data_IF_194054821831
#
_entry.id   IF_194054821831
#
_cell.length_a   1.000
_cell.length_b   1.000
_cell.length_c   1.000
_cell.angle_alpha   90.00
_cell.angle_beta   90.00
_cell.angle_gamma   90.00
#
_symmetry.space_group_name_H-M   'P 1'
#
loop_
_entity.id
_entity.type
_entity.pdbx_description
1 polymer ?
#
# COMPACT_ATOMS: atom_id res chain seq x y z
N UNK A 1 -35.19 41.08 -3.90
CA UNK A 1 -34.96 39.83 -4.72
C UNK A 1 -35.81 38.73 -4.04
N UNK A 2 -36.84 38.35 -5.15
CA UNK A 2 -37.52 37.18 -4.77
C UNK A 2 -37.16 36.17 -4.98
N UNK A 3 -36.30 35.29 -4.69
CA UNK A 3 -35.61 33.99 -5.07
C UNK A 3 -36.66 33.04 -5.54
N UNK A 4 -36.78 33.26 -7.00
CA UNK A 4 -37.87 32.00 -7.53
C UNK A 4 -37.39 30.66 -7.36
N UNK A 5 -38.46 30.42 -6.29
CA UNK A 5 -38.33 28.64 -6.03
C UNK A 5 -38.29 27.69 -7.81
N UNK A 6 -37.55 27.08 -7.49
CA UNK A 6 -37.43 26.28 -8.68
C UNK A 6 -37.73 24.99 -8.75
N UNK A 7 -38.40 23.95 -8.29
CA UNK A 7 -38.74 23.05 -7.90
C UNK A 7 -38.12 21.79 -9.35
N UNK A 8 -37.71 21.90 -10.36
CA UNK A 8 -36.83 21.32 -11.05
C UNK A 8 -35.62 21.11 -10.20
N UNK A 9 -34.52 21.69 -9.76
CA UNK A 9 -33.63 21.49 -9.26
C UNK A 9 -33.31 20.10 -8.29
N UNK A 10 -34.49 19.86 -7.63
CA UNK A 10 -34.44 18.95 -6.67
C UNK A 10 -34.72 17.44 -7.45
N UNK A 11 -35.26 17.56 -8.59
CA UNK A 11 -35.77 16.47 -9.40
C UNK A 11 -34.16 15.61 -10.21
N UNK A 12 -34.14 14.56 -10.45
CA UNK A 12 -32.85 13.97 -11.16
C UNK A 12 -33.96 12.40 -12.07
N UNK A 13 -33.09 12.25 -12.83
CA UNK A 13 -34.18 11.22 -13.53
C UNK A 13 -33.18 9.54 -13.01
N UNK A 14 -34.18 8.67 -13.28
CA UNK A 14 -33.52 7.35 -12.68
C UNK A 14 -32.07 7.08 -13.10
N UNK A 15 -31.94 7.24 -14.66
CA UNK A 15 -30.95 7.17 -16.10
C UNK A 15 -29.74 8.06 -15.14
N UNK A 16 -29.87 9.25 -15.00
CA UNK A 16 -29.13 10.43 -14.48
C UNK A 16 -28.12 9.88 -13.07
N UNK A 17 -29.38 9.66 -12.12
CA UNK A 17 -28.96 8.59 -10.52
C UNK A 17 -27.81 7.32 -10.62
N UNK A 18 -28.30 6.64 -11.74
CA UNK A 18 -27.78 5.54 -12.53
C UNK A 18 -26.12 5.48 -13.20
N UNK A 19 -26.46 6.49 -13.80
CA UNK A 19 -24.98 7.16 -14.37
C UNK A 19 -24.19 7.59 -13.23
N UNK A 20 -24.37 8.12 -12.25
CA UNK A 20 -23.52 8.83 -11.49
C UNK A 20 -22.94 8.03 -10.29
N UNK A 21 -23.65 6.70 -10.23
CA UNK A 21 -23.65 5.14 -8.73
C UNK A 21 -22.28 4.79 -9.82
N UNK A 22 -22.75 4.60 -11.25
CA UNK A 22 -22.04 3.91 -12.32
C UNK A 22 -20.31 4.20 -12.45
N UNK A 23 -20.48 5.52 -12.71
CA UNK A 23 -19.35 6.92 -12.46
C UNK A 23 -18.43 6.56 -11.22
N UNK A 24 -19.51 7.02 -10.04
CA UNK A 24 -18.62 6.33 -8.76
C UNK A 24 -17.70 5.10 -8.49
N UNK A 25 -18.59 4.20 -8.82
CA UNK A 25 -17.94 3.30 -8.84
C UNK A 25 -16.62 2.96 -9.91
N UNK A 26 -16.63 3.41 -11.06
CA UNK A 26 -15.52 3.34 -12.19
C UNK A 26 -14.36 4.08 -11.19
N UNK A 27 -14.62 5.37 -10.84
CA UNK A 27 -13.41 6.27 -10.57
C UNK A 27 -13.13 5.57 -9.29
N UNK A 28 -13.91 5.26 -8.41
CA UNK A 28 -13.54 4.52 -6.95
C UNK A 28 -12.61 3.49 -7.02
N UNK A 29 -13.17 2.48 -8.36
CA UNK A 29 -12.25 1.27 -8.81
C UNK A 29 -11.12 1.27 -9.50
N UNK A 30 -10.88 2.35 -10.25
CA UNK A 30 -9.71 2.68 -10.87
C UNK A 30 -8.05 2.90 -9.72
N UNK A 31 -8.50 3.57 -8.55
CA UNK A 31 -7.94 4.11 -7.53
C UNK A 31 -7.62 2.28 -7.18
N UNK A 32 -8.83 1.82 -6.38
CA UNK A 32 -8.90 0.61 -5.82
C UNK A 32 -7.94 -0.29 -6.57
N UNK A 33 -7.84 -0.10 -7.44
CA UNK A 33 -7.33 -1.47 -9.10
C UNK A 33 -5.67 -0.73 -8.54
N UNK A 34 -5.02 0.22 -8.29
CA UNK A 34 -3.67 0.56 -8.29
C UNK A 34 -3.48 -0.05 -6.61
N UNK A 35 -4.40 0.36 -5.65
CA UNK A 35 -4.23 -0.31 -4.07
C UNK A 35 -4.40 -1.64 -4.09
N UNK A 36 -5.14 -2.60 -4.80
CA UNK A 36 -5.04 -4.31 -5.22
C UNK A 36 -3.66 -4.68 -6.05
N UNK A 37 -3.38 -4.10 -7.14
CA UNK A 37 -1.94 -4.71 -7.33
C UNK A 37 -0.71 -4.17 -6.71
N UNK A 38 -0.44 -3.28 -5.81
CA UNK A 38 0.33 -2.76 -5.08
C UNK A 38 0.43 -3.63 -3.97
N UNK A 39 -0.49 -4.71 -3.31
CA UNK A 39 -0.61 -5.85 -2.43
C UNK A 39 -1.01 -4.50 -1.04
N UNK A 40 -1.84 -3.57 -1.09
CA UNK A 40 -2.37 -2.51 0.35
C UNK A 40 -3.20 -3.24 0.75
N UNK A 41 -3.37 -2.80 2.42
CA UNK A 41 -4.37 -3.43 3.03
C UNK A 41 -6.11 -3.47 2.30
N UNK A 42 -6.09 -2.30 1.93
CA UNK A 42 -8.12 -2.23 1.28
C UNK A 42 -7.16 -1.91 -0.56
N UNK A 43 -7.94 -2.64 -0.96
CA UNK A 43 -7.95 -2.75 -2.50
C UNK A 43 -9.25 -2.31 -2.97
N UNK A 44 -9.27 -3.45 -4.10
CA UNK A 44 -10.44 -2.59 -5.51
C UNK A 44 -12.21 -3.11 -4.57
N UNK A 45 -12.35 -3.67 -3.79
CA UNK A 45 -13.50 -3.72 -3.32
C UNK A 45 -14.27 -2.67 -2.66
N UNK A 46 -12.83 -2.22 -1.24
CA UNK A 46 -12.88 -1.38 -0.51
C UNK A 46 -13.36 0.57 -0.75
N UNK A 47 -12.65 0.74 -2.25
CA UNK A 47 -12.37 1.67 -2.74
C UNK A 47 -14.02 2.03 -3.50
N UNK A 48 -14.64 0.95 -4.09
CA UNK A 48 -15.61 0.89 -4.53
C UNK A 48 -16.75 1.47 -4.28
N UNK A 49 -16.79 0.22 -2.60
CA UNK A 49 -18.19 0.42 -1.92
C UNK A 49 -17.57 2.31 -1.34
N UNK A 50 -16.68 2.79 -1.35
CA UNK A 50 -16.17 3.92 -0.30
C UNK A 50 -16.94 4.93 -1.04
N UNK A 51 -16.69 4.74 -2.56
CA UNK A 51 -17.00 5.98 -3.14
C UNK A 51 -18.89 5.49 -3.76
N UNK A 52 -18.82 4.69 -3.89
CA UNK A 52 -20.43 4.25 -4.33
C UNK A 52 -21.58 4.71 -2.70
N UNK A 53 -20.94 4.02 -1.71
CA UNK A 53 -21.85 4.67 -0.36
C UNK A 53 -21.46 6.52 -0.58
N UNK A 54 -20.50 6.85 -0.77
CA UNK A 54 -20.43 8.56 -0.81
C UNK A 54 -21.50 9.18 -1.98
N UNK A 55 -21.30 8.65 -2.95
CA UNK A 55 -21.98 9.22 -3.63
C UNK A 55 -23.57 9.09 -3.69
N UNK A 56 -23.95 7.55 -3.18
CA UNK A 56 -25.21 7.41 -2.72
C UNK A 56 -25.78 8.20 -1.58
N UNK A 57 -24.70 8.60 -0.13
CA UNK A 57 -25.33 9.37 0.38
C UNK A 57 -25.30 11.19 -0.08
N UNK A 58 -24.87 11.71 -1.03
CA UNK A 58 -25.56 12.57 -1.77
C UNK A 58 -25.96 12.99 -2.16
N UNK A 59 -26.94 11.95 -2.59
CA UNK A 59 -27.94 11.99 -3.97
C UNK A 59 -28.87 11.64 -3.12
N UNK A 60 -28.87 11.14 -2.34
CA UNK A 60 -29.76 10.91 -1.13
C UNK A 60 -30.40 12.28 -0.52
N UNK A 61 -29.17 12.90 -0.05
CA UNK A 61 -28.95 14.58 0.72
C UNK A 61 -29.76 15.55 -0.77
N UNK A 62 -29.63 15.40 -1.46
CA UNK A 62 -29.74 16.56 -2.98
C UNK A 62 -31.09 15.86 -3.02
N UNK A 63 -31.44 14.67 -3.70
CA UNK A 63 -33.06 14.27 -4.31
C UNK A 63 -33.21 13.62 -3.70
N UNK A 64 -33.61 13.04 -2.22
CA UNK A 64 -34.23 12.13 -1.67
C UNK A 64 -35.05 12.66 -0.90
N UNK A 65 -34.81 14.01 -0.44
CA UNK A 65 -35.98 14.88 0.45
C UNK A 65 -36.91 15.86 -0.48
N UNK A 66 -37.16 15.91 -1.61
CA UNK A 66 -37.40 17.21 -2.45
C UNK A 66 -38.90 17.10 -2.23
N UNK A 67 -39.86 15.85 -1.95
CA UNK A 67 -40.99 16.55 -1.46
C UNK A 67 -41.34 17.36 -0.83
N UNK A 68 -40.18 17.43 0.70
CA UNK A 68 -39.90 17.92 1.96
C UNK A 68 -39.72 19.65 1.19
N UNK A 69 -39.08 19.81 -0.05
CA UNK A 69 -39.09 21.21 -0.22
C UNK A 69 -39.49 22.26 -0.34
N UNK A 70 -40.69 22.41 -0.72
CA UNK A 70 -41.64 23.04 -0.63
C UNK A 70 -42.70 23.25 0.34
N UNK A 71 -42.08 22.91 2.07
CA UNK A 71 -43.14 23.26 2.95
C UNK A 71 -42.25 24.06 3.72
N UNK A 72 -43.05 25.24 4.09
CA UNK A 72 -42.95 26.38 4.67
C UNK A 72 -41.87 26.41 6.08
N UNK A 73 -41.62 25.41 6.81
CA UNK A 73 -41.09 25.27 7.50
C UNK A 73 -39.94 24.44 7.36
N UNK A 74 -39.22 23.46 6.22
CA UNK A 74 -38.64 22.67 6.06
C UNK A 74 -37.11 23.68 4.76
N UNK A 75 -35.86 23.31 5.93
CA UNK A 75 -34.82 23.68 4.64
C UNK A 75 -33.82 23.00 4.72
N UNK A 76 -33.84 22.54 3.57
CA UNK A 76 -33.01 21.13 2.85
C UNK A 76 -31.60 22.16 2.52
N UNK A 77 -30.82 21.28 3.38
CA UNK A 77 -29.36 21.37 3.65
C UNK A 77 -28.46 20.07 2.74
N UNK A 78 -27.87 19.93 1.54
CA UNK A 78 -27.45 18.58 1.08
C UNK A 78 -26.03 18.48 1.49
N UNK A 79 -25.42 19.61 2.06
CA UNK A 79 -24.33 19.72 2.70
C UNK A 79 -24.16 18.93 4.08
N UNK A 80 -25.14 18.60 4.91
CA UNK A 80 -24.96 18.13 6.23
C UNK A 80 -24.97 16.59 6.01
N UNK A 81 -25.44 15.90 5.15
CA UNK A 81 -25.21 13.96 4.92
C UNK A 81 -23.34 14.57 4.06
N UNK A 82 -23.39 15.38 3.45
CA UNK A 82 -21.85 15.20 3.17
C UNK A 82 -20.98 15.24 3.39
N UNK A 83 -20.87 16.50 5.25
CA UNK A 83 -20.28 16.70 5.90
C UNK A 83 -20.11 15.40 6.90
N UNK A 84 -21.61 14.44 6.95
CA UNK A 84 -21.25 13.26 7.88
C UNK A 84 -20.49 12.15 6.97
N UNK A 85 -20.31 12.00 5.98
CA UNK A 85 -19.21 11.20 5.02
C UNK A 85 -17.66 11.53 5.87
N UNK A 86 -17.47 12.70 5.26
CA UNK A 86 -16.09 13.22 5.63
C UNK A 86 -15.92 12.82 7.07
N UNK A 87 -16.69 12.98 7.78
CA UNK A 87 -16.54 12.57 9.32
C UNK A 87 -16.49 10.88 9.79
N UNK A 88 -17.14 10.35 9.04
CA UNK A 88 -17.34 8.84 9.10
C UNK A 88 -16.24 8.16 8.18
N UNK A 89 -15.78 8.43 7.48
CA UNK A 89 -14.66 8.34 6.61
C UNK A 89 -13.57 8.09 7.74
N UNK A 90 -13.47 9.05 8.67
CA UNK A 90 -12.02 9.34 9.63
C UNK A 90 -12.03 8.10 10.50
N UNK A 91 -13.36 7.16 10.38
CA UNK A 91 -13.26 5.85 11.49
C UNK A 91 -12.63 4.94 10.61
N UNK A 92 -12.99 4.62 9.02
CA UNK A 92 -12.06 3.46 8.26
C UNK A 92 -11.03 3.82 8.27
N UNK A 93 -10.59 5.12 8.15
CA UNK A 93 -8.80 5.59 7.74
C UNK A 93 -8.24 5.26 9.39
N UNK A 94 -8.82 5.21 10.35
CA UNK A 94 -8.16 4.72 11.44
C UNK A 94 -8.57 3.86 11.59
N UNK A 95 -9.23 2.60 11.28
CA UNK A 95 -8.91 1.19 11.31
C UNK A 95 -7.94 0.67 10.39
N UNK A 96 -7.09 1.52 9.30
CA UNK A 96 -6.05 0.57 8.51
C UNK A 96 -5.26 1.31 8.91
N UNK A 97 -4.64 2.02 9.80
CA UNK A 97 -3.43 2.79 10.28
C UNK A 97 -3.26 1.79 11.87
N UNK A 98 -2.54 0.86 11.70
CA UNK A 98 -1.59 -0.22 12.07
C UNK A 98 -0.09 0.21 13.00
N UNK A 99 -0.28 0.15 14.25
CA UNK A 99 0.96 0.66 14.75
C UNK A 99 1.87 -0.88 15.37
N UNK A 100 3.08 -0.58 14.98
CA UNK A 100 3.97 -2.05 15.15
C UNK A 100 5.17 -1.33 16.11
N UNK A 101 5.27 -1.58 17.51
CA UNK A 101 6.00 -1.02 18.29
C UNK A 101 6.21 0.87 17.53
N UNK A 102 7.33 0.89 17.24
CA UNK A 102 7.98 2.34 16.88
C UNK A 102 7.27 2.23 15.45
N UNK A 103 6.69 1.20 14.77
CA UNK A 103 6.46 1.60 13.17
C UNK A 103 5.19 1.73 13.14
N UNK A 104 4.68 2.48 12.51
CA UNK A 104 3.31 3.00 11.66
C UNK A 104 2.77 2.31 10.26
N UNK A 105 2.18 1.73 9.75
CA UNK A 105 1.39 1.64 8.59
C UNK A 105 -0.14 2.03 8.04
N UNK A 106 0.01 1.89 6.76
CA UNK A 106 -1.16 1.81 6.70
C UNK A 106 -2.12 3.38 6.46
N UNK A 107 -0.93 4.80 6.42
CA UNK A 107 -1.15 5.70 6.62
C UNK A 107 -1.81 5.94 5.05
N UNK A 108 -0.88 5.53 3.92
CA UNK A 108 -1.39 5.78 2.63
C UNK A 108 -2.60 5.31 2.56
N UNK A 109 -3.20 4.38 2.76
CA UNK A 109 -4.52 3.31 2.74
C UNK A 109 -5.61 4.23 3.41
N UNK A 110 -5.35 4.60 4.45
CA UNK A 110 -6.00 6.12 5.39
C UNK A 110 -6.63 7.05 4.37
N UNK A 111 -5.15 7.64 4.04
CA UNK A 111 -5.05 8.87 3.31
C UNK A 111 -6.26 8.35 1.57
N UNK A 112 -6.16 7.19 0.66
CA UNK A 112 -6.88 6.78 -0.47
C UNK A 112 -7.97 6.35 -0.16
N UNK A 113 -8.51 5.94 1.19
CA UNK A 113 -10.02 6.16 1.37
C UNK A 113 -10.71 6.94 1.70
N UNK A 114 -10.35 7.71 2.40
CA UNK A 114 -10.56 9.70 2.06
C UNK A 114 -10.55 10.16 1.00
N UNK A 115 -9.59 9.67 0.26
CA UNK A 115 -9.95 10.96 -1.26
C UNK A 115 -11.16 10.36 -2.40
N UNK A 116 -11.07 9.05 -1.85
CA UNK A 116 -11.99 8.21 -2.91
C UNK A 116 -13.57 8.32 -2.13
N UNK A 117 -14.03 8.43 -0.84
CA UNK A 117 -15.05 9.39 -0.21
C UNK A 117 -15.17 10.62 -1.27
N UNK A 118 -14.35 11.27 -0.99
CA UNK A 118 -14.45 12.82 -1.46
C UNK A 118 -14.67 12.12 -3.16
N UNK A 119 -13.83 11.66 -4.07
CA UNK A 119 -14.28 11.47 -5.49
C UNK A 119 -16.23 10.77 -5.64
N UNK A 120 -16.41 10.31 -4.88
CA UNK A 120 -17.73 9.42 -4.80
C UNK A 120 -18.65 11.20 -4.23
N UNK A 121 -18.58 11.82 -3.08
CA UNK A 121 -18.94 12.79 -3.11
C UNK A 121 -19.25 14.18 -4.24
N UNK A 122 -18.18 14.23 -4.86
CA UNK A 122 -17.61 15.22 -5.67
C UNK A 122 -18.84 14.35 -7.16
N UNK A 123 -18.88 13.35 -7.63
CA UNK A 123 -19.80 12.19 -8.83
C UNK A 123 -21.44 12.69 -8.19
N UNK A 124 -21.21 12.00 -7.12
CA UNK A 124 -23.03 12.18 -6.84
C UNK A 124 -23.54 13.54 -6.38
N UNK A 125 -22.54 14.69 -6.12
CA UNK A 125 -23.21 16.50 -6.21
C UNK A 125 -22.95 16.25 -8.08
N UNK A 126 -22.83 16.08 -9.00
CA UNK A 126 -22.61 16.28 -10.42
C UNK A 126 -21.46 16.69 -10.63
N UNK A 127 -20.45 16.89 -10.05
CA UNK A 127 -19.30 17.59 -10.18
C UNK A 127 -18.28 16.80 -10.85
N UNK A 128 -18.64 16.60 -12.25
CA UNK A 128 -17.91 15.77 -13.13
C UNK A 128 -16.39 15.81 -13.42
N UNK A 129 -16.55 17.20 -13.65
CA UNK A 129 -14.79 17.50 -14.34
C UNK A 129 -13.71 17.75 -12.98
N UNK A 130 -14.35 18.04 -11.61
CA UNK A 130 -13.75 17.87 -10.77
C UNK A 130 -13.40 16.64 -10.00
N UNK A 131 -14.65 15.54 -10.28
CA UNK A 131 -14.23 13.98 -10.03
C UNK A 131 -13.11 13.27 -10.90
N UNK A 132 -13.38 13.41 -12.20
CA UNK A 132 -12.27 12.66 -12.49
C UNK A 132 -10.84 13.62 -13.04
N UNK A 133 -10.45 15.09 -12.54
CA UNK A 133 -9.68 15.58 -12.36
C UNK A 133 -8.64 14.90 -10.86
N UNK A 134 -9.72 14.82 -9.96
CA UNK A 134 -9.21 14.37 -8.61
C UNK A 134 -8.67 12.71 -8.46
N UNK A 135 -9.41 12.43 -9.45
CA UNK A 135 -9.32 10.83 -9.77
C UNK A 135 -7.78 10.50 -10.45
N UNK A 136 -7.36 11.42 -11.42
CA UNK A 136 -6.38 11.27 -12.39
C UNK A 136 -5.25 12.35 -11.48
N UNK A 137 -5.65 12.99 -10.61
CA UNK A 137 -4.01 13.17 -10.07
C UNK A 137 -3.88 12.31 -8.50
N UNK A 138 -4.96 11.45 -7.98
CA UNK A 138 -4.48 10.78 -7.20
C UNK A 138 -4.00 9.48 -7.77
N UNK A 139 -4.55 8.78 -9.18
CA UNK A 139 -3.62 7.74 -9.47
C UNK A 139 -2.27 8.01 -10.27
N UNK A 140 -2.40 9.44 -10.75
CA UNK A 140 -0.62 9.52 -10.95
C UNK A 140 0.02 9.42 -9.70
N UNK A 141 -0.33 10.29 -8.58
CA UNK A 141 0.01 10.18 -7.45
C UNK A 141 0.75 8.91 -6.49
N UNK A 142 -0.34 7.90 -6.90
CA UNK A 142 -0.43 6.81 -6.51
C UNK A 142 0.87 5.83 -7.34
N UNK A 143 0.62 6.00 -8.60
CA UNK A 143 1.76 5.23 -9.55
C UNK A 143 3.01 6.16 -9.62
N UNK A 144 3.46 7.35 -9.52
CA UNK A 144 4.78 7.75 -9.38
C UNK A 144 5.18 7.43 -8.49
N UNK A 145 4.51 7.42 -7.19
CA UNK A 145 4.94 7.09 -5.68
C UNK A 145 5.74 5.36 -5.74
N UNK A 146 5.15 4.38 -6.07
CA UNK A 146 5.10 3.02 -5.97
C UNK A 146 6.15 2.71 -7.28
N UNK A 147 6.04 3.12 -8.39
CA UNK A 147 7.39 3.63 -9.12
C UNK A 147 8.52 4.00 -8.42
N UNK A 148 9.04 5.32 -8.00
CA UNK A 148 10.00 5.27 -7.02
C UNK A 148 10.48 4.65 -5.73
N UNK A 149 9.16 4.50 -5.17
CA UNK A 149 9.22 3.20 -3.76
C UNK A 149 10.28 1.90 -4.43
N UNK A 150 10.05 1.21 -5.47
CA UNK A 150 10.19 0.37 -6.29
C UNK A 150 11.87 0.29 -6.75
N UNK A 151 11.76 1.64 -7.24
CA UNK A 151 13.40 2.00 -7.55
C UNK A 151 13.86 2.47 -6.52
N UNK A 152 13.72 2.74 -5.43
CA UNK A 152 14.57 3.23 -4.45
C UNK A 152 14.86 2.39 -3.16
N UNK A 153 13.61 0.87 -2.94
CA UNK A 153 13.47 -0.37 -2.57
C UNK A 153 14.22 -1.35 -2.72
N UNK A 154 14.44 -1.39 -4.31
CA UNK A 154 15.79 -2.33 -4.71
C UNK A 154 16.66 -2.28 -4.53
N UNK A 155 17.68 -0.70 -3.91
CA UNK A 155 18.48 -0.76 -3.75
C UNK A 155 18.97 -1.28 -1.50
N UNK A 156 17.33 -1.40 -1.29
CA UNK A 156 17.33 -1.94 0.40
C UNK A 156 17.21 -2.90 0.39
N UNK A 157 16.39 -4.30 -0.23
CA UNK A 157 16.46 -5.53 0.26
C UNK A 157 17.44 -6.06 0.62
N UNK A 158 17.49 -6.53 1.85
CA UNK A 158 18.42 -7.54 2.63
C UNK A 158 17.76 -8.65 1.64
N UNK A 159 19.06 -9.80 1.41
CA UNK A 159 19.38 -11.08 0.93
C UNK A 159 19.62 -11.81 2.20
N UNK A 160 19.32 -13.11 2.40
CA UNK A 160 19.50 -14.15 2.89
C UNK A 160 20.89 -14.92 2.46
N UNK A 161 21.96 -14.78 3.64
CA UNK A 161 22.48 -15.99 2.86
C UNK A 161 22.78 -17.17 4.25
N UNK A 162 22.70 -18.39 4.01
CA UNK A 162 23.27 -19.45 5.02
C UNK A 162 24.16 -20.03 4.55
N UNK A 163 25.17 -20.69 5.43
CA UNK A 163 26.17 -20.94 4.71
C UNK A 163 27.05 -22.11 6.01
N UNK A 164 27.14 -22.94 5.58
CA UNK A 164 28.35 -24.63 6.32
C UNK A 164 29.59 -23.76 6.61
N UNK A 165 30.56 -23.58 7.31
CA UNK A 165 31.81 -23.26 7.25
C UNK A 165 32.50 -24.31 8.38
N UNK A 166 34.19 -24.09 8.27
CA UNK A 166 34.34 -24.67 9.56
C UNK A 166 34.48 -24.29 11.12
N UNK A 167 34.79 -24.61 11.67
CA UNK A 167 34.40 -23.75 13.07
C UNK A 167 36.03 -23.76 13.66
N UNK A 168 36.30 -22.89 12.46
CA UNK A 168 37.97 -22.33 12.85
C UNK A 168 37.82 -20.58 12.81
N UNK A 169 38.51 -19.78 14.01
CA UNK A 169 37.97 -18.17 13.80
C UNK A 169 38.53 -17.74 11.96
N UNK A 170 39.44 -18.06 11.64
CA UNK A 170 39.58 -17.83 10.34
C UNK A 170 38.69 -18.04 9.06
N UNK A 171 37.98 -18.73 8.98
CA UNK A 171 36.71 -19.15 8.26
C UNK A 171 36.36 -18.29 7.81
N UNK A 172 35.72 -17.70 9.65
CA UNK A 172 34.67 -16.90 9.27
C UNK A 172 35.06 -15.34 8.97
N UNK A 173 36.27 -15.11 9.35
CA UNK A 173 37.21 -13.63 9.06
C UNK A 173 37.22 -13.99 7.53
N UNK A 174 37.47 -14.94 6.95
CA UNK A 174 37.77 -14.52 5.26
C UNK A 174 36.42 -14.09 5.09
N UNK A 175 34.85 -14.66 5.15
CA UNK A 175 33.67 -14.51 4.83
C UNK A 175 33.33 -13.31 4.48
N UNK A 176 33.59 -12.86 6.47
CA UNK A 176 33.23 -11.37 6.40
C UNK A 176 34.34 -10.44 5.70
N UNK A 177 35.87 -10.50 5.46
CA UNK A 177 36.56 -9.69 4.67
C UNK A 177 35.56 -10.04 3.08
N UNK A 178 35.46 -10.93 2.78
CA UNK A 178 34.89 -11.03 1.24
C UNK A 178 33.70 -9.80 1.28
N UNK A 179 32.73 -10.60 1.79
CA UNK A 179 31.60 -9.51 1.99
C UNK A 179 32.14 -8.15 2.05
N UNK A 180 32.70 -7.95 2.75
CA UNK A 180 33.10 -6.23 2.99
C UNK A 180 33.42 -6.11 1.56
N UNK A 181 34.63 -6.41 1.15
CA UNK A 181 35.28 -6.45 -0.67
C UNK A 181 34.59 -6.37 -1.65
N UNK A 182 33.02 -7.05 -1.65
CA UNK A 182 32.57 -6.52 -2.50
C UNK A 182 30.98 -5.83 -2.28
N UNK A 183 31.30 -5.13 -1.35
CA UNK A 183 30.58 -4.09 -1.40
C UNK A 183 29.04 -4.27 -0.40
N UNK A 184 28.45 -5.39 0.32
CA UNK A 184 28.01 -6.09 0.93
C UNK A 184 28.17 -5.96 2.44
N UNK A 185 27.22 -5.24 3.26
CA UNK A 185 26.89 -4.56 4.56
C UNK A 185 25.95 -5.80 5.33
N UNK A 186 26.92 -6.38 6.17
CA UNK A 186 26.05 -7.11 6.94
C UNK A 186 25.44 -6.62 7.88
N UNK A 187 24.08 -7.19 7.84
CA UNK A 187 22.85 -6.42 8.39
C UNK A 187 22.35 -7.31 9.54
N UNK A 188 22.55 -8.60 10.15
CA UNK A 188 22.70 -9.09 10.80
C UNK A 188 23.20 -10.57 10.83
N UNK A 189 23.87 -11.06 11.59
CA UNK A 189 24.60 -12.38 11.89
C UNK A 189 24.07 -13.30 12.72
N UNK A 190 23.99 -14.60 12.92
CA UNK A 190 23.58 -15.36 13.62
C UNK A 190 24.61 -16.49 13.26
N UNK A 191 25.27 -17.46 14.19
CA UNK A 191 26.10 -18.12 13.93
C UNK A 191 25.66 -19.47 14.89
N UNK A 192 25.13 -20.99 14.36
CA UNK A 192 24.80 -21.65 15.14
C UNK A 192 26.17 -23.06 14.70
N UNK A 193 25.94 -23.80 16.15
CA UNK A 193 26.47 -25.23 15.77
C UNK A 193 25.56 -26.15 14.90
N UNK A 194 26.37 -26.88 13.90
CA UNK A 194 25.71 -27.96 13.13
C UNK A 194 25.21 -29.21 14.31
N UNK A 195 24.61 -29.17 14.86
CA UNK A 195 24.09 -30.35 16.10
C UNK A 195 23.69 -31.93 15.24
N UNK A 196 23.42 -31.54 13.84
CA UNK A 196 22.73 -33.03 13.30
C UNK A 196 23.55 -33.19 12.77
N UNK A 197 24.96 -33.65 12.99
CA UNK A 197 26.21 -33.82 12.22
C UNK A 197 26.69 -34.91 12.94
N UNK A 198 26.59 -36.38 12.21
CA UNK A 198 27.80 -37.56 12.76
C UNK A 198 28.84 -37.04 13.95
N UNK A 199 29.34 -37.76 14.32
CA UNK A 199 30.73 -37.55 15.42
C UNK A 199 31.95 -36.66 14.82
N UNK A 200 32.25 -37.09 13.76
CA UNK A 200 33.02 -36.84 12.91
C UNK A 200 32.90 -35.11 12.16
N UNK A 201 32.15 -34.56 12.54
CA UNK A 201 31.44 -32.81 12.16
C UNK A 201 30.97 -31.82 13.10
N UNK A 202 31.45 -32.53 14.07
CA UNK A 202 31.79 -31.40 15.00
C UNK A 202 32.96 -30.24 15.46
N UNK A 203 32.87 -29.62 13.86
CA UNK A 203 33.69 -28.89 13.39
C UNK A 203 33.30 -27.89 12.62
N UNK A 204 31.88 -27.93 12.50
CA UNK A 204 31.13 -27.19 10.98
C UNK A 204 29.93 -26.02 12.18
N UNK A 205 29.98 -25.39 11.71
CA UNK A 205 29.20 -23.99 11.67
C UNK A 205 27.88 -23.58 10.95
N UNK A 206 26.79 -23.63 11.35
CA UNK A 206 25.78 -22.94 10.24
C UNK A 206 25.70 -21.87 10.42
N UNK A 207 26.01 -20.47 9.64
CA UNK A 207 26.00 -19.02 9.60
C UNK A 207 24.96 -18.83 8.54
N UNK A 208 24.19 -17.59 9.25
CA UNK A 208 23.02 -16.96 8.43
C UNK A 208 23.43 -15.65 8.50
N UNK A 209 23.38 -15.12 7.15
CA UNK A 209 23.72 -13.86 7.41
C UNK A 209 22.63 -12.91 6.49
N UNK A 210 22.29 -11.62 7.19
CA UNK A 210 21.63 -10.92 6.24
C UNK A 210 22.57 -9.76 5.98
N UNK A 211 22.36 -9.81 4.54
CA UNK A 211 23.53 -8.86 3.61
C UNK A 211 22.59 -7.47 2.66
N UNK A 212 22.67 -6.96 2.62
CA UNK A 212 22.59 -5.09 1.71
C UNK A 212 23.57 -5.06 0.86
N UNK A 213 22.84 -5.18 -0.45
CA UNK A 213 23.95 -4.08 -1.51
C UNK A 213 24.15 -2.73 -1.15
N UNK A 214 25.55 -2.41 -1.58
CA UNK A 214 25.57 -1.18 -1.41
C UNK A 214 26.05 -0.73 -2.59
N UNK A 215 26.57 -1.30 -3.21
CA UNK A 215 27.25 -1.00 -4.87
C UNK A 215 26.23 -2.27 -5.39
N UNK A 216 25.80 -1.84 -7.29
CA UNK A 216 25.19 -2.08 -8.21
C UNK A 216 26.46 -3.74 -8.47
N UNK A 217 26.77 -4.72 -7.64
CA UNK A 217 27.72 -6.31 -8.40
C UNK A 217 26.17 -6.91 -8.72
N UNK A 218 26.25 -7.88 -9.27
CA UNK A 218 25.93 -8.99 -9.33
C UNK A 218 25.64 -9.87 -8.27
N UNK A 219 24.70 -10.14 -7.34
CA UNK A 219 24.92 -10.90 -6.01
C UNK A 219 25.72 -12.75 -6.97
N UNK A 220 25.32 -12.92 -7.91
CA UNK A 220 26.02 -14.24 -8.14
C UNK A 220 27.09 -14.46 -8.23
N UNK A 221 28.16 -12.97 -8.73
CA UNK A 221 29.67 -13.13 -8.81
C UNK A 221 30.08 -13.36 -7.32
N UNK A 222 29.41 -12.63 -6.29
CA UNK A 222 29.81 -12.67 -4.82
C UNK A 222 29.28 -13.99 -4.31
N UNK A 223 28.29 -14.53 -4.52
CA UNK A 223 27.86 -16.30 -4.30
C UNK A 223 28.84 -16.81 -4.97
N UNK A 224 30.05 -17.13 -6.17
CA UNK A 224 30.36 -17.83 -6.47
C UNK A 224 31.80 -17.41 -5.75
N UNK A 225 32.16 -16.39 -4.99
CA UNK A 225 33.43 -15.86 -4.68
C UNK A 225 33.26 -16.50 -3.09
N UNK A 226 32.08 -16.70 -2.67
CA UNK A 226 31.55 -16.70 -0.93
C UNK A 226 32.09 -18.15 -1.20
N UNK A 227 31.45 -19.23 -2.00
CA UNK A 227 31.56 -21.08 -1.84
C UNK A 227 33.24 -21.29 -2.59
N UNK A 228 33.94 -20.33 -3.06
CA UNK A 228 35.52 -20.91 -3.54
C UNK A 228 36.55 -20.55 -2.05
N UNK A 229 35.68 -19.91 -0.72
CA UNK A 229 36.36 -20.02 0.44
C UNK A 229 37.22 -20.88 0.57
N UNK A 230 38.32 -21.07 1.21
CA UNK A 230 38.66 -22.50 2.23
C UNK A 230 38.11 -22.62 3.75
N UNK A 231 37.43 -23.83 3.66
CA UNK A 231 36.30 -24.11 5.33
C UNK A 231 34.67 -23.67 4.60
N UNK A 232 34.18 -23.15 3.43
CA UNK A 232 33.16 -23.38 3.15
C UNK A 232 32.94 -24.60 2.77
N UNK A 233 32.12 -24.73 3.24
CA UNK A 233 31.02 -26.46 2.57
C UNK A 233 29.91 -26.85 1.82
N UNK A 234 29.14 -25.50 1.86
CA UNK A 234 27.44 -25.15 1.66
C UNK A 234 27.39 -24.08 1.55
N UNK A 235 26.84 -23.62 0.65
CA UNK A 235 26.36 -22.14 0.77
C UNK A 235 24.83 -21.97 0.28
N UNK A 236 23.52 -21.69 0.66
CA UNK A 236 22.42 -21.72 0.65
C UNK A 236 22.22 -19.58 0.62
N UNK A 237 21.70 -19.39 -0.68
CA UNK A 237 20.75 -18.32 -0.82
C UNK A 237 19.48 -18.79 0.39
N UNK A 238 19.08 -18.20 1.26
CA UNK A 238 17.54 -18.21 1.71
C UNK A 238 16.25 -18.30 1.09
N UNK A 239 15.50 -18.98 0.32
CA UNK A 239 14.66 -18.48 -0.49
C UNK A 239 13.72 -17.13 -0.30
N UNK A 240 13.39 -16.43 -1.38
CA UNK A 240 12.65 -15.30 -1.19
C UNK A 240 11.67 -15.42 0.03
N UNK A 241 11.63 -14.63 1.21
CA UNK A 241 10.89 -14.03 1.89
C UNK A 241 9.55 -13.25 0.93
N UNK A 242 8.76 -13.75 0.43
CA UNK A 242 7.77 -12.98 -0.34
C UNK A 242 7.06 -11.94 0.48
#
# INVERSE_FOLDING_TARGET
MTQVYDPSVWHISNLELTIRLVLALILGGLVGLERELGGHSAGFRTHILVSLGSAGIVLLSMYGFAEFAAEPNVRLDPSRLAAQVVSGIGFLGAGTILRTGITVSGLTTAASLWVVAAIGLTVGAGFYYGSAALTLLVVINLFLLNKFERKFSRNKRKRELVMKIQKSSSSLNKVVSELNRNGLQISKMLVENDEAADADSNTLLIVRIQVKLIKPIKFEEVIISLATIDGVFGLETGGESL
#
